data_IF_113091608566
#
_entry.id   IF_113091608566
#
_cell.length_a   1.000
_cell.length_b   1.000
_cell.length_c   1.000
_cell.angle_alpha   90.00
_cell.angle_beta   90.00
_cell.angle_gamma   90.00
#
_symmetry.space_group_name_H-M   'P 1'
#
loop_
_entity.id
_entity.type
_entity.pdbx_description
1 polymer ?
#
# COMPACT_ATOMS: atom_id res chain seq x y z
N UNK A 1 -0.59 -3.41 8.10
CA UNK A 1 0.57 -3.44 7.04
C UNK A 1 2.00 -3.27 7.61
N UNK A 2 2.64 -3.03 8.40
CA UNK A 2 4.16 -3.24 8.72
C UNK A 2 4.58 -4.16 9.44
N UNK A 3 3.77 -4.37 10.40
CA UNK A 3 4.18 -6.33 10.57
C UNK A 3 3.67 -7.15 10.10
N UNK A 4 2.86 -7.21 8.78
CA UNK A 4 2.42 -8.17 7.63
C UNK A 4 3.80 -8.04 6.96
N UNK A 5 4.35 -6.70 6.53
CA UNK A 5 5.38 -6.81 5.59
C UNK A 5 6.56 -7.73 6.00
N UNK A 6 6.85 -6.94 7.53
CA UNK A 6 8.12 -7.89 8.21
C UNK A 6 8.06 -9.23 8.17
N UNK A 7 6.30 -9.73 8.62
CA UNK A 7 6.28 -11.02 8.65
C UNK A 7 6.46 -11.94 7.43
N UNK A 8 5.98 -11.24 6.66
CA UNK A 8 6.19 -12.20 4.69
C UNK A 8 7.76 -11.53 3.99
N UNK A 9 8.81 -10.61 4.51
CA UNK A 9 9.49 -11.18 4.38
C UNK A 9 10.72 -12.08 5.27
N UNK A 10 10.17 -11.97 6.72
CA UNK A 10 10.93 -13.05 7.18
C UNK A 10 10.65 -14.31 6.52
N UNK A 11 9.42 -15.01 6.18
CA UNK A 11 8.81 -16.07 6.03
C UNK A 11 9.41 -16.46 4.34
N UNK A 12 9.21 -15.19 3.68
CA UNK A 12 9.73 -15.35 2.19
C UNK A 12 11.50 -15.53 1.83
N UNK A 13 12.20 -14.99 3.00
CA UNK A 13 13.38 -14.21 2.88
C UNK A 13 13.60 -13.62 1.74
N UNK A 14 12.57 -12.98 1.13
CA UNK A 14 12.72 -11.84 0.28
C UNK A 14 12.16 -10.28 0.29
N UNK A 15 12.84 -9.89 0.85
CA UNK A 15 12.57 -8.20 0.90
C UNK A 15 12.29 -7.46 0.12
N UNK A 16 13.51 -7.81 -1.03
CA UNK A 16 13.55 -7.14 -2.22
C UNK A 16 12.49 -7.33 -3.67
N UNK A 17 12.12 -8.63 -3.51
CA UNK A 17 10.48 -8.63 -4.10
C UNK A 17 9.06 -8.15 -3.73
N UNK A 18 9.40 -8.03 -2.44
CA UNK A 18 8.30 -7.51 -1.97
C UNK A 18 8.36 -5.88 -2.46
N UNK A 19 9.55 -5.05 -2.04
CA UNK A 19 9.61 -3.58 -2.20
C UNK A 19 9.40 -3.36 -3.38
N UNK A 20 10.12 -4.69 -4.87
CA UNK A 20 9.28 -4.29 -6.12
C UNK A 20 7.71 -4.13 -6.35
N UNK A 21 7.29 -5.05 -5.62
CA UNK A 21 6.03 -5.05 -6.20
C UNK A 21 5.43 -3.96 -5.35
N UNK A 22 5.39 -3.62 -4.86
CA UNK A 22 4.76 -2.20 -4.06
C UNK A 22 5.50 -1.26 -4.64
N UNK A 23 6.92 -0.78 -5.40
CA UNK A 23 7.03 -0.01 -5.55
C UNK A 23 6.05 -0.04 -7.25
N UNK A 24 5.96 -1.45 -8.10
CA UNK A 24 5.11 -1.24 -9.29
C UNK A 24 3.29 -1.24 -8.63
N UNK A 25 2.54 -1.13 -7.61
CA UNK A 25 1.25 -1.18 -7.26
C UNK A 25 1.47 0.72 -7.10
N UNK A 26 2.36 1.19 -6.84
CA UNK A 26 2.40 2.75 -6.44
C UNK A 26 2.80 3.35 -7.95
N UNK A 27 3.39 2.43 -8.75
CA UNK A 27 3.42 3.32 -10.14
C UNK A 27 2.08 3.05 -10.94
N UNK A 28 1.13 2.50 -10.48
CA UNK A 28 0.11 2.01 -11.10
C UNK A 28 -1.51 2.75 -10.19
N UNK A 29 -1.22 3.69 -9.55
CA UNK A 29 -2.17 4.20 -8.58
C UNK A 29 -3.38 5.16 -9.50
N UNK A 30 -2.99 5.79 -10.39
CA UNK A 30 -2.89 6.90 -11.26
C UNK A 30 -4.12 6.37 -12.64
N UNK A 31 -4.37 4.98 -12.17
CA UNK A 31 -5.21 3.82 -13.35
C UNK A 31 -6.68 4.01 -12.77
N UNK A 32 -7.00 4.59 -13.52
CA UNK A 32 -8.76 4.71 -13.68
C UNK A 32 -9.04 3.63 -13.61
N UNK A 33 -10.03 3.03 -12.56
CA UNK A 33 -10.68 2.11 -12.57
C UNK A 33 -12.21 2.02 -12.96
N UNK A 34 -12.18 1.26 -13.93
CA UNK A 34 -14.17 1.28 -14.47
C UNK A 34 -14.90 1.00 -13.23
N UNK A 35 -15.16 0.53 -12.13
CA UNK A 35 -15.83 0.24 -10.89
C UNK A 35 -15.50 0.15 -9.45
N UNK A 36 -14.45 1.30 -9.58
CA UNK A 36 -14.03 1.51 -7.89
C UNK A 36 -14.97 1.83 -7.15
N UNK A 37 -16.22 1.41 -6.42
CA UNK A 37 -16.07 1.99 -5.13
C UNK A 37 -16.66 1.42 -3.91
N UNK A 38 -16.62 2.31 -2.85
CA UNK A 38 -16.84 1.89 -1.39
C UNK A 38 -17.29 0.66 -1.29
N UNK A 39 -17.95 -0.14 -1.69
CA UNK A 39 -18.49 -1.29 -1.74
C UNK A 39 -17.20 -2.37 -2.17
N UNK A 40 -16.39 -2.48 -2.94
CA UNK A 40 -15.50 -3.28 -3.81
C UNK A 40 -14.27 -2.67 -3.42
N UNK A 41 -13.92 -1.77 -2.84
CA UNK A 41 -12.69 -1.60 -2.15
C UNK A 41 -11.70 -1.93 -1.81
N UNK A 42 -12.60 -2.98 -0.65
CA UNK A 42 -11.99 -4.16 0.56
C UNK A 42 -11.41 -5.55 -0.87
N UNK A 43 -11.84 -5.23 -2.09
CA UNK A 43 -11.29 -6.35 -3.05
C UNK A 43 -9.14 -6.28 -3.77
N UNK A 44 -9.36 -4.74 -3.39
CA UNK A 44 -8.24 -3.59 -3.80
C UNK A 44 -7.06 -4.41 -3.41
N UNK A 45 -5.85 -4.56 -3.84
CA UNK A 45 -4.47 -4.29 -3.41
C UNK A 45 -4.33 -2.70 -2.59
N UNK A 46 -5.13 -1.96 -2.99
CA UNK A 46 -4.51 -0.45 -2.94
C UNK A 46 -6.42 0.27 -3.40
N UNK A 47 -6.33 1.23 -2.35
CA UNK A 47 -7.55 1.62 -1.93
C UNK A 47 -8.04 2.43 -3.40
N UNK A 48 -9.19 1.78 -4.34
CA UNK A 48 -9.48 2.47 -5.24
C UNK A 48 -10.28 3.70 -5.11
N UNK A 49 -10.74 4.50 -4.13
CA UNK A 49 -11.95 5.56 -4.02
C UNK A 49 -11.21 6.57 -3.14
N UNK A 50 -9.86 6.21 -2.96
CA UNK A 50 -9.16 7.75 -2.06
C UNK A 50 -8.32 8.65 -2.56
N UNK A 51 -8.44 9.15 -4.15
CA UNK A 51 -8.08 9.90 -4.87
C UNK A 51 -8.44 11.00 -4.50
N UNK A 52 -9.46 11.50 -3.79
CA UNK A 52 -9.99 12.37 -2.98
C UNK A 52 -9.34 12.96 -1.50
N UNK A 53 -9.01 12.05 -1.01
CA UNK A 53 -8.01 12.04 0.60
C UNK A 53 -6.45 11.90 0.94
N UNK A 54 -5.87 11.47 -0.62
CA UNK A 54 -4.34 11.54 -0.59
C UNK A 54 -3.75 13.34 -0.08
N UNK A 55 -3.89 13.24 1.11
CA UNK A 55 -2.80 14.62 1.35
C UNK A 55 -3.42 15.31 2.51
N UNK A 56 -4.54 14.89 2.83
CA UNK A 56 -4.86 15.96 4.21
C UNK A 56 -4.70 14.81 6.23
N UNK A 57 -4.46 15.87 6.70
CA UNK A 57 -3.60 15.15 7.99
C UNK A 57 -5.14 14.51 8.91
N UNK A 58 -5.95 14.65 8.41
CA UNK A 58 -7.78 13.84 9.08
C UNK A 58 -7.34 12.59 7.76
N UNK A 59 -6.89 12.52 7.07
CA UNK A 59 -7.10 11.04 6.05
C UNK A 59 -6.42 9.93 6.85
N UNK A 60 -4.60 10.44 7.60
CA UNK A 60 -3.85 10.18 8.01
C UNK A 60 -4.59 9.08 9.17
N UNK A 61 -5.74 9.75 9.73
CA UNK A 61 -6.69 9.21 11.53
C UNK A 61 -7.23 8.30 11.05
N UNK A 62 -7.75 7.96 9.97
CA UNK A 62 -8.67 6.83 9.37
C UNK A 62 -8.02 6.03 8.17
N UNK A 63 -6.60 6.12 8.22
CA UNK A 63 -6.12 5.50 7.72
C UNK A 63 -5.75 4.20 8.46
N UNK A 64 -6.52 3.06 7.51
CA UNK A 64 -6.44 1.67 8.11
C UNK A 64 -4.52 0.88 7.57
N UNK A 65 -4.35 1.35 6.68
CA UNK A 65 -2.93 1.45 6.26
C UNK A 65 -1.90 2.54 5.70
N UNK A 66 -0.93 2.30 6.64
CA UNK A 66 0.03 3.48 6.10
C UNK A 66 0.27 3.48 4.65
N UNK A 67 1.06 4.68 3.82
CA UNK A 67 1.20 4.71 2.76
C UNK A 67 2.12 4.11 2.68
N UNK A 68 2.60 3.77 0.68
CA UNK A 68 3.46 2.46 -0.18
C UNK A 68 4.40 3.11 0.43
N UNK A 69 4.93 4.41 0.19
CA UNK A 69 6.49 4.60 0.51
C UNK A 69 6.17 4.78 1.68
N UNK A 70 6.01 4.46 3.03
CA UNK A 70 6.43 4.32 4.90
C UNK A 70 6.80 2.76 4.61
N UNK A 71 5.78 1.89 3.88
CA UNK A 71 6.02 0.55 3.85
C UNK A 71 7.61 0.38 3.10
N UNK A 72 7.57 0.63 2.06
CA UNK A 72 9.02 0.89 1.24
C UNK A 72 10.17 0.90 2.05
N UNK A 73 9.79 1.91 2.85
CA UNK A 73 10.99 2.62 4.03
C UNK A 73 11.40 2.14 4.69
N UNK A 74 10.24 0.91 5.57
CA UNK A 74 10.19 0.35 6.57
C UNK A 74 11.25 -1.14 6.23
N UNK A 75 11.00 -1.33 5.11
CA UNK A 75 11.31 -2.63 4.12
C UNK A 75 12.92 -2.45 4.04
N UNK A 76 13.28 -1.18 2.86
CA UNK A 76 14.64 -1.16 2.77
C UNK A 76 15.31 -0.88 4.66
N UNK A 77 14.71 -1.01 5.46
CA UNK A 77 15.63 -1.27 7.01
C UNK A 77 15.52 -2.24 7.37
N UNK A 78 15.42 -3.40 6.70
CA UNK A 78 15.60 -4.81 6.79
C UNK A 78 16.04 -6.07 6.02
N UNK A 79 16.28 -5.32 4.75
CA UNK A 79 17.09 -5.94 3.96
C UNK A 79 18.65 -5.34 3.81
#
# INVERSE_FOLDING_TARGET
EFYADASSAHLTRQPSGLINALKKIAANENIPLETANTATAHLYIDDPVTTETHGTWLAKLFSTHPPISDRIKALEGVA
#
